data_IF_498189116947
#
_entry.id   IF_498189116947
#
_cell.length_a   1.000
_cell.length_b   1.000
_cell.length_c   1.000
_cell.angle_alpha   90.00
_cell.angle_beta   90.00
_cell.angle_gamma   90.00
#
_symmetry.space_group_name_H-M   'P 1'
#
loop_
_entity.id
_entity.type
_entity.pdbx_description
1 polymer ?
#
# COMPACT_ATOMS: atom_id res chain seq x y z
N UNK A 1 4.66 4.68 4.73
CA UNK A 1 3.70 5.31 4.81
C UNK A 1 2.54 4.49 3.74
N UNK A 2 1.68 4.94 3.25
CA UNK A 2 0.92 4.43 2.57
C UNK A 2 -0.02 5.82 1.46
N UNK A 3 -0.16 5.28 0.49
CA UNK A 3 -0.81 6.38 -0.88
C UNK A 3 -1.99 5.62 -1.27
N UNK A 4 -2.85 6.27 -1.17
CA UNK A 4 -4.39 5.98 -1.45
C UNK A 4 -4.31 5.92 -3.17
N UNK A 5 -4.39 5.15 -3.72
CA UNK A 5 -4.55 5.65 -5.30
C UNK A 5 -5.81 5.18 -5.89
N UNK A 6 -6.31 4.24 -5.27
CA UNK A 6 -7.72 3.38 -5.56
C UNK A 6 -8.53 2.56 -4.15
N UNK A 7 -9.20 2.74 -3.74
CA UNK A 7 -9.36 2.00 -2.82
C UNK A 7 -11.25 1.67 -2.70
N UNK A 8 -12.02 0.14 -2.67
CA UNK A 8 -13.08 0.18 -2.45
C UNK A 8 -13.33 -0.21 -0.87
N UNK A 9 -13.92 1.02 -0.16
CA UNK A 9 -14.01 1.25 0.88
C UNK A 9 -15.12 0.31 1.73
N UNK A 10 -15.62 -0.32 0.85
CA UNK A 10 -16.64 -1.63 1.66
C UNK A 10 -15.88 -2.65 1.71
N UNK A 11 -14.84 -3.41 0.60
CA UNK A 11 -14.05 -4.55 0.61
C UNK A 11 -13.05 -4.35 2.11
N UNK A 12 -12.79 -2.95 2.36
CA UNK A 12 -11.22 -2.89 2.97
C UNK A 12 -12.07 -3.19 4.63
N UNK A 13 -13.86 -2.80 4.56
CA UNK A 13 -14.14 -2.69 5.74
C UNK A 13 -14.78 -4.27 6.24
N UNK A 14 -15.15 -4.94 5.45
CA UNK A 14 -15.29 -6.26 5.34
C UNK A 14 -14.23 -7.11 5.53
N UNK A 15 -12.88 -6.72 5.99
CA UNK A 15 -11.69 -7.63 6.71
C UNK A 15 -11.83 -7.21 8.20
N UNK A 16 -12.39 -6.25 8.61
CA UNK A 16 -12.31 -6.25 9.75
C UNK A 16 -13.63 -7.26 10.76
N UNK A 17 -13.35 -7.52 12.29
CA UNK A 17 -14.31 -7.88 12.79
C UNK A 17 -14.82 -6.33 13.57
N UNK A 18 -16.24 -6.45 13.57
CA UNK A 18 -17.06 -5.11 13.97
C UNK A 18 -18.11 -6.32 15.23
N UNK A 19 -18.57 -5.60 16.05
CA UNK A 19 -19.50 -5.83 17.18
C UNK A 19 -20.67 -6.11 16.41
N UNK A 20 -21.39 -5.14 15.45
CA UNK A 20 -22.55 -5.01 14.83
C UNK A 20 -22.39 -4.08 13.50
N UNK A 21 -23.32 -4.25 12.59
CA UNK A 21 -23.35 -3.41 11.33
C UNK A 21 -23.66 -1.55 11.26
N UNK A 22 -24.07 -1.38 12.49
CA UNK A 22 -24.56 -0.09 13.03
C UNK A 22 -23.19 0.75 13.17
N UNK A 23 -22.30 -0.06 14.01
CA UNK A 23 -20.65 0.08 14.22
C UNK A 23 -19.99 0.48 12.74
N UNK A 24 -20.01 -0.50 12.11
CA UNK A 24 -19.12 -0.54 10.57
C UNK A 24 -19.75 0.22 9.98
N UNK A 25 -21.00 0.98 10.05
CA UNK A 25 -21.46 2.04 8.89
C UNK A 25 -20.96 3.48 9.77
N UNK A 26 -21.22 3.43 11.01
CA UNK A 26 -20.41 4.66 11.42
C UNK A 26 -19.04 5.09 11.29
N UNK A 27 -18.47 4.08 11.31
CA UNK A 27 -17.32 4.23 11.09
C UNK A 27 -16.34 4.05 9.82
N UNK A 28 -17.15 3.98 8.34
CA UNK A 28 -17.34 4.07 6.89
C UNK A 28 -17.59 5.04 6.74
N UNK A 29 -18.68 5.89 7.51
CA UNK A 29 -18.97 7.05 7.30
C UNK A 29 -18.07 8.06 7.58
N UNK A 30 -17.29 8.13 8.73
CA UNK A 30 -15.95 8.89 9.34
C UNK A 30 -14.79 8.59 8.75
N UNK A 31 -14.51 7.42 7.67
CA UNK A 31 -13.26 7.46 7.18
C UNK A 31 -13.13 7.86 5.50
N UNK A 32 -14.56 7.63 4.90
CA UNK A 32 -14.74 8.64 3.74
C UNK A 32 -14.46 9.97 3.47
N UNK A 33 -14.68 10.40 5.21
CA UNK A 33 -14.43 12.18 5.21
C UNK A 33 -13.22 12.56 5.61
N UNK A 34 -11.82 11.47 5.45
CA UNK A 34 -10.95 11.84 6.05
C UNK A 34 -9.75 11.34 4.99
N UNK A 35 -9.93 10.41 4.45
CA UNK A 35 -9.37 9.93 3.10
C UNK A 35 -9.94 9.43 1.93
N UNK A 36 -9.46 10.51 1.11
CA UNK A 36 -9.66 10.68 -0.21
C UNK A 36 -8.45 9.75 -1.19
N UNK A 37 -9.23 9.20 -1.93
CA UNK A 37 -7.83 8.51 -3.07
C UNK A 37 -7.68 9.08 -4.35
N UNK A 38 -6.47 9.25 -5.17
CA UNK A 38 -5.90 9.89 -5.97
C UNK A 38 -7.21 10.32 -6.81
N UNK A 39 -7.53 9.06 -7.28
CA UNK A 39 -8.59 8.67 -8.78
C UNK A 39 -9.68 9.35 -8.07
N UNK A 40 -10.23 9.48 -7.06
CA UNK A 40 -11.51 9.81 -6.27
C UNK A 40 -11.43 11.85 -6.67
N UNK A 41 -10.55 11.98 -7.33
CA UNK A 41 -10.03 13.58 -7.21
C UNK A 41 -9.99 13.79 -8.39
N UNK A 42 -9.19 13.16 -9.09
CA UNK A 42 -8.58 13.13 -10.81
C UNK A 42 -9.72 13.06 -11.42
N UNK A 43 -9.54 14.16 -12.86
CA UNK A 43 -10.08 14.12 -13.76
C UNK A 43 -9.96 12.92 -15.07
N UNK A 44 -8.50 12.29 -14.96
CA UNK A 44 -8.33 11.25 -15.03
C UNK A 44 -7.72 10.15 -14.52
N UNK A 45 -8.02 8.50 -14.73
CA UNK A 45 -7.52 7.41 -14.08
C UNK A 45 -6.05 7.01 -14.19
N UNK A 46 -5.66 7.29 -13.08
CA UNK A 46 -4.11 7.31 -12.53
C UNK A 46 -3.74 5.71 -12.27
N UNK A 47 -2.99 4.79 -13.47
CA UNK A 47 -2.61 3.83 -12.89
C UNK A 47 -1.31 3.98 -12.15
N UNK A 48 -0.89 2.75 -11.68
CA UNK A 48 -0.04 2.16 -10.90
C UNK A 48 2.04 2.67 -11.60
N UNK A 49 1.94 2.75 -12.64
CA UNK A 49 3.35 2.54 -13.69
C UNK A 49 3.24 4.44 -13.51
N UNK A 50 1.82 5.22 -13.65
CA UNK A 50 2.11 6.37 -13.86
C UNK A 50 2.35 7.05 -12.52
N UNK A 51 1.99 6.65 -11.57
CA UNK A 51 2.39 6.84 -10.13
C UNK A 51 4.03 6.82 -9.55
N UNK A 52 4.63 5.34 -10.16
CA UNK A 52 5.83 5.26 -10.19
C UNK A 52 7.06 5.76 -10.64
N UNK A 53 6.10 6.51 -11.88
CA UNK A 53 7.26 7.15 -12.48
C UNK A 53 7.33 8.76 -12.14
N UNK A 54 6.16 9.33 -11.85
CA UNK A 54 5.95 10.31 -10.94
C UNK A 54 6.33 10.78 -9.76
N UNK A 55 6.93 9.71 -9.11
CA UNK A 55 7.65 9.47 -7.87
C UNK A 55 9.08 9.55 -8.55
N UNK A 56 9.40 8.86 -8.94
CA UNK A 56 10.64 8.71 -9.45
C UNK A 56 11.37 10.04 -9.82
N UNK A 57 10.50 10.41 -10.71
CA UNK A 57 10.96 12.11 -11.15
C UNK A 57 10.95 12.88 -10.12
N UNK A 58 10.13 13.04 -9.09
CA UNK A 58 9.50 13.77 -7.94
C UNK A 58 10.63 13.54 -7.18
N UNK A 59 11.53 12.30 -6.87
CA UNK A 59 12.46 11.79 -5.85
C UNK A 59 14.04 12.52 -6.45
N UNK A 60 13.96 12.01 -7.69
CA UNK A 60 15.48 12.91 -8.61
C UNK A 60 15.13 14.39 -8.72
N UNK A 61 14.25 15.03 -8.66
CA UNK A 61 14.31 16.63 -8.79
C UNK A 61 14.20 16.98 -6.98
N UNK A 62 13.69 16.89 -6.03
CA UNK A 62 13.22 16.82 -5.23
C UNK A 62 14.78 16.73 -3.86
N UNK A 63 15.59 16.07 -4.23
CA UNK A 63 16.99 15.45 -3.45
C UNK A 63 17.94 15.37 -4.62
N UNK A 64 17.99 16.13 -5.68
CA UNK A 64 18.82 16.40 -6.76
C UNK A 64 19.98 15.32 -7.13
N UNK A 65 19.39 14.13 -7.12
CA UNK A 65 20.33 12.68 -7.53
C UNK A 65 19.29 11.84 -8.86
N UNK A 66 20.24 11.30 -8.93
CA UNK A 66 20.20 10.03 -10.15
C UNK A 66 19.82 8.63 -9.35
N UNK A 67 18.78 7.89 -10.07
CA UNK A 67 18.50 6.71 -9.52
C UNK A 67 19.64 5.74 -10.33
N UNK A 68 20.05 4.11 -9.73
CA UNK A 68 20.76 3.43 -10.40
C UNK A 68 19.42 1.85 -10.29
N UNK A 69 19.51 1.05 -11.27
CA UNK A 69 19.11 0.17 -11.36
C UNK A 69 19.69 -1.03 -10.04
N UNK A 70 19.10 -1.22 -8.92
CA UNK A 70 19.33 -2.28 -8.30
C UNK A 70 19.02 -4.08 -8.26
N UNK A 71 20.33 -4.57 -8.76
CA UNK A 71 20.35 -6.12 -8.97
C UNK A 71 20.95 -6.51 -7.56
N UNK A 72 19.95 -7.49 -7.52
CA UNK A 72 19.97 -8.44 -6.00
C UNK A 72 21.01 -9.41 -6.29
N UNK A 73 22.55 -9.68 -5.68
CA UNK A 73 23.27 -10.83 -6.00
C UNK A 73 22.32 -12.11 -5.52
N UNK A 74 23.08 -13.23 -5.70
CA UNK A 74 22.49 -14.51 -5.41
C UNK A 74 22.31 -14.65 -3.85
N UNK A 75 23.60 -14.01 -3.26
CA UNK A 75 23.43 -14.13 -1.52
C UNK A 75 22.45 -13.67 -1.27
N UNK A 76 22.06 -12.40 -2.08
CA UNK A 76 20.55 -11.46 -1.18
C UNK A 76 19.25 -12.09 -1.20
N UNK A 77 19.57 -12.64 -2.76
CA UNK A 77 18.14 -13.36 -2.97
C UNK A 77 17.94 -14.64 -2.49
N UNK A 78 18.57 -15.38 -1.76
CA UNK A 78 18.73 -16.62 -0.70
C UNK A 78 18.43 -15.53 1.10
N UNK A 79 18.92 -14.71 1.09
CA UNK A 79 18.25 -13.70 2.27
C UNK A 79 16.77 -12.93 2.09
N UNK A 80 16.28 -12.73 0.93
CA UNK A 80 15.27 -12.35 0.65
C UNK A 80 14.01 -13.85 0.82
N UNK A 81 14.48 -15.10 0.02
CA UNK A 81 13.76 -16.03 -0.08
C UNK A 81 13.54 -16.76 1.92
N UNK A 82 14.69 -16.56 2.72
CA UNK A 82 14.20 -16.81 3.93
C UNK A 82 13.62 -16.06 5.00
N UNK A 83 13.54 -14.60 4.53
CA UNK A 83 12.88 -13.63 4.68
C UNK A 83 11.66 -13.78 4.72
N UNK A 84 10.75 -14.35 3.18
CA UNK A 84 9.71 -14.33 2.86
C UNK A 84 9.15 -15.68 3.25
N UNK A 85 9.70 -16.84 3.78
CA UNK A 85 9.85 -18.37 4.42
C UNK A 85 9.26 -17.75 5.86
N UNK A 86 9.76 -16.62 6.29
CA UNK A 86 9.98 -16.56 7.65
C UNK A 86 7.98 -16.15 7.82
N UNK A 87 8.29 -14.66 6.83
CA UNK A 87 6.92 -13.94 7.20
C UNK A 87 6.08 -14.09 6.48
N UNK A 88 5.80 -15.46 5.59
CA UNK A 88 4.60 -16.24 5.07
C UNK A 88 4.24 -16.80 6.38
N UNK A 89 4.82 -17.45 7.46
CA UNK A 89 4.97 -18.77 7.71
C UNK A 89 4.03 -18.43 9.16
N UNK A 90 2.55 -19.02 9.19
CA UNK A 90 1.71 -19.10 10.61
C UNK A 90 2.24 -18.79 12.44
N UNK A 91 3.31 -19.45 12.26
CA UNK A 91 3.95 -19.44 13.57
C UNK A 91 4.85 -17.49 13.69
N UNK A 92 4.47 -16.93 12.76
CA UNK A 92 5.00 -15.87 12.33
C UNK A 92 4.16 -14.41 12.48
N UNK A 93 2.97 -15.30 11.21
CA UNK A 93 1.69 -14.45 11.53
C UNK A 93 0.83 -13.99 13.01
N UNK A 94 0.61 -15.08 13.42
CA UNK A 94 -0.55 -15.60 14.82
C UNK A 94 0.76 -15.22 15.77
N UNK A 95 1.87 -14.78 15.83
CA UNK A 95 2.55 -14.61 17.29
C UNK A 95 1.72 -13.80 17.77
N UNK A 96 1.91 -13.82 19.13
CA UNK A 96 0.68 -12.61 20.51
C UNK A 96 2.07 -11.83 20.41
#
# INVERSE_FOLDING_TARGET
GSLLKCVDIGDLFDMFKFKNERLKAKMKENFVQKAVAINDISNQHITLNEMENAFEAGFKKGLNIDFKPLELTKKQLEEVQELEDKYRSEAWMYRK
#
